data_IF_906813495330
#
_entry.id   IF_906813495330
#
_cell.length_a   1.000
_cell.length_b   1.000
_cell.length_c   1.000
_cell.angle_alpha   90.00
_cell.angle_beta   90.00
_cell.angle_gamma   90.00
#
_symmetry.space_group_name_H-M   'P 1'
#
loop_
_entity.id
_entity.type
_entity.pdbx_description
1 polymer ?
#
# COMPACT_ATOMS: atom_id res chain seq x y z
N UNK A 1 -13.47 17.77 -1.53
CA UNK A 1 -12.66 18.72 -1.71
C UNK A 1 -12.36 18.52 -0.01
N UNK A 2 -10.91 19.31 0.18
CA UNK A 2 -10.05 19.06 1.29
C UNK A 2 -10.81 19.26 2.51
N UNK A 3 -11.65 20.54 2.46
CA UNK A 3 -12.47 20.98 4.08
C UNK A 3 -13.87 20.25 3.87
N UNK A 4 -14.21 19.49 2.92
CA UNK A 4 -15.44 18.44 3.27
C UNK A 4 -14.77 17.10 3.92
N UNK A 5 -13.82 16.93 3.75
CA UNK A 5 -13.07 15.44 4.37
C UNK A 5 -12.55 16.10 5.71
N UNK A 6 -12.34 17.19 5.69
CA UNK A 6 -11.84 17.30 6.98
C UNK A 6 -13.50 17.65 7.87
N UNK A 7 -13.93 18.38 7.87
CA UNK A 7 -15.48 17.99 8.59
C UNK A 7 -16.18 16.33 8.78
N UNK A 8 -15.81 15.66 7.31
CA UNK A 8 -16.16 14.37 7.71
C UNK A 8 -15.17 13.75 8.89
N UNK A 9 -13.98 13.88 9.63
CA UNK A 9 -13.15 13.79 10.40
C UNK A 9 -13.01 14.51 11.51
N UNK A 10 -13.82 15.47 11.45
CA UNK A 10 -14.37 16.74 12.84
C UNK A 10 -15.68 15.66 13.44
N UNK A 11 -16.26 14.95 12.93
CA UNK A 11 -17.34 13.83 13.77
C UNK A 11 -17.06 13.36 14.95
N UNK A 12 -17.55 13.17 15.80
CA UNK A 12 -17.69 12.66 17.08
C UNK A 12 -17.65 11.10 17.45
N UNK A 13 -16.82 10.84 16.88
CA UNK A 13 -16.61 9.08 16.30
C UNK A 13 -16.25 8.43 17.62
N UNK A 14 -16.99 7.48 18.30
CA UNK A 14 -16.79 6.98 19.30
C UNK A 14 -15.30 6.14 19.36
N UNK A 15 -15.04 5.90 18.11
CA UNK A 15 -13.60 4.56 18.30
C UNK A 15 -13.83 3.30 19.13
N UNK A 16 -15.20 2.87 19.63
CA UNK A 16 -15.63 2.31 20.24
C UNK A 16 -16.47 0.78 19.21
N UNK A 17 -15.95 -0.67 19.61
CA UNK A 17 -16.79 -1.61 18.81
C UNK A 17 -18.09 -1.29 19.33
N UNK A 18 -19.58 -1.24 18.35
CA UNK A 18 -20.79 -1.33 18.36
C UNK A 18 -21.14 -2.35 19.75
N UNK A 19 -22.16 -1.74 20.42
CA UNK A 19 -22.41 -3.15 21.85
C UNK A 19 -22.88 -3.90 21.48
N UNK A 20 -23.32 -4.24 20.39
CA UNK A 20 -23.84 -5.38 19.91
C UNK A 20 -22.60 -6.67 19.92
N UNK A 21 -21.39 -6.46 20.42
CA UNK A 21 -20.24 -7.11 20.23
C UNK A 21 -20.10 -7.46 22.03
N UNK A 22 -20.58 -8.30 22.45
CA UNK A 22 -20.24 -8.45 24.07
C UNK A 22 -18.63 -9.27 24.05
N UNK A 23 -18.59 -9.56 22.98
CA UNK A 23 -17.07 -10.15 23.52
C UNK A 23 -16.28 -9.57 22.85
N UNK A 24 -16.17 -8.33 22.66
CA UNK A 24 -15.51 -7.56 21.49
C UNK A 24 -14.96 -8.05 20.08
N UNK A 25 -14.15 -7.16 20.06
CA UNK A 25 -13.50 -7.83 18.49
C UNK A 25 -12.15 -7.40 18.75
N UNK A 26 -11.35 -8.47 18.71
CA UNK A 26 -10.06 -8.36 18.22
C UNK A 26 -9.12 -7.33 17.16
N UNK A 27 -9.97 -7.13 16.41
CA UNK A 27 -9.11 -6.06 15.17
C UNK A 27 -9.06 -5.10 15.35
N UNK A 28 -10.11 -3.99 16.86
CA UNK A 28 -9.98 -2.96 17.08
C UNK A 28 -9.20 -2.67 18.15
N UNK A 29 -8.20 -3.81 18.38
CA UNK A 29 -6.94 -3.41 18.83
C UNK A 29 -5.90 -2.98 18.08
N UNK A 30 -5.51 -2.98 17.01
CA UNK A 30 -4.89 -2.68 16.06
C UNK A 30 -5.10 -1.40 14.97
N UNK A 31 -6.36 -0.98 14.98
CA UNK A 31 -7.09 0.13 14.27
C UNK A 31 -7.47 1.19 15.05
N UNK A 32 -7.92 1.03 16.36
CA UNK A 32 -8.49 2.09 17.19
C UNK A 32 -7.67 2.99 17.35
N UNK A 33 -6.48 3.02 17.19
CA UNK A 33 -5.41 4.65 17.30
C UNK A 33 -4.87 4.70 16.28
N UNK A 34 -5.41 4.52 15.27
CA UNK A 34 -4.93 4.82 13.86
C UNK A 34 -5.76 5.99 12.96
N UNK A 35 -4.93 7.09 11.81
CA UNK A 35 -5.74 7.95 11.42
C UNK A 35 -5.80 7.95 10.13
N UNK A 36 -6.59 8.12 9.36
CA UNK A 36 -6.64 8.01 8.08
C UNK A 36 -6.70 8.98 7.81
N UNK A 37 -5.56 9.58 6.88
CA UNK A 37 -5.33 11.08 6.13
C UNK A 37 -5.12 10.79 4.94
N UNK A 38 -5.78 10.36 3.85
CA UNK A 38 -6.01 10.43 2.58
C UNK A 38 -7.22 9.62 2.45
N UNK A 39 -7.72 9.71 0.88
CA UNK A 39 -8.37 8.64 0.38
C UNK A 39 -8.14 8.98 -1.23
N UNK A 40 -8.56 8.01 -1.83
CA UNK A 40 -7.90 7.75 -3.56
C UNK A 40 -6.39 6.66 -3.28
N UNK A 41 -6.51 6.47 -5.01
CA UNK A 41 -5.26 5.62 -5.06
C UNK A 41 -4.93 5.59 -6.50
N UNK A 42 -3.68 6.37 -6.85
CA UNK A 42 -3.61 6.80 -8.37
C UNK A 42 -2.74 5.30 -8.63
N UNK A 43 -2.33 4.69 -7.84
CA UNK A 43 -1.81 2.91 -8.28
C UNK A 43 -1.86 2.56 -9.16
N UNK A 44 -3.82 2.70 -9.37
CA UNK A 44 -4.18 1.66 -10.30
C UNK A 44 -3.90 0.26 -10.60
N UNK A 45 -3.76 -0.18 -9.70
CA UNK A 45 -3.46 -2.28 -9.74
C UNK A 45 -4.63 -2.94 -10.50
N UNK A 46 -4.40 -3.89 -11.27
CA UNK A 46 -5.84 -4.24 -12.37
C UNK A 46 -6.39 -4.99 -11.20
N UNK A 47 -5.72 -5.58 -9.87
CA UNK A 47 -6.83 -6.38 -9.13
C UNK A 47 -7.70 -5.63 -7.87
N UNK A 48 -6.92 -4.34 -7.76
CA UNK A 48 -7.31 -4.02 -6.99
C UNK A 48 -9.17 -2.80 -6.82
N UNK A 49 -9.22 -2.69 -5.77
CA UNK A 49 -10.73 -2.53 -6.08
C UNK A 49 -10.58 -1.06 -5.11
N UNK A 50 -9.76 -0.79 -4.47
CA UNK A 50 -9.92 0.81 -3.93
C UNK A 50 -9.67 2.04 -4.88
N UNK A 51 -9.20 1.83 -6.57
CA UNK A 51 -9.27 2.49 -7.42
C UNK A 51 -10.61 2.91 -7.63
N UNK A 52 -11.97 1.81 -7.29
CA UNK A 52 -13.24 1.36 -7.93
C UNK A 52 -13.63 1.99 -6.95
N UNK A 53 -13.68 1.70 -5.53
CA UNK A 53 -14.51 2.60 -4.66
C UNK A 53 -14.17 3.96 -3.92
N UNK A 54 -12.76 4.35 -4.03
CA UNK A 54 -12.20 5.11 -3.71
C UNK A 54 -11.87 6.44 -4.75
N UNK A 55 -11.76 5.75 -6.16
CA UNK A 55 -11.62 6.96 -7.12
C UNK A 55 -10.22 6.83 -7.43
N UNK A 56 -9.41 7.38 -8.36
CA UNK A 56 -7.82 7.34 -8.81
C UNK A 56 -7.15 8.82 -8.46
N UNK A 57 -8.32 9.56 -7.95
CA UNK A 57 -7.84 11.13 -7.60
C UNK A 57 -7.11 10.77 -5.94
N UNK A 58 -6.27 11.37 -5.60
CA UNK A 58 -5.99 11.53 -3.87
C UNK A 58 -6.62 12.49 -3.64
N UNK A 59 -7.08 12.70 -2.47
CA UNK A 59 -7.87 13.64 -1.33
C UNK A 59 -7.38 13.33 -0.22
N UNK A 60 -6.56 14.31 0.39
CA UNK A 60 -5.93 14.38 1.73
C UNK A 60 -6.48 15.31 2.38
N UNK A 61 -7.08 14.68 4.13
CA UNK A 61 -7.16 15.92 4.86
C UNK A 61 -6.34 17.17 5.09
N UNK A 62 -6.18 18.21 5.53
CA UNK A 62 -5.32 18.67 5.67
C UNK A 62 -4.18 18.40 7.83
N UNK A 63 -3.04 19.02 7.45
CA UNK A 63 -2.49 18.71 8.80
C UNK A 63 -3.13 18.98 9.74
N UNK A 64 -3.57 20.34 10.37
CA UNK A 64 -4.31 20.71 11.07
C UNK A 64 -5.53 19.68 11.31
N UNK A 65 -6.40 19.09 10.57
CA UNK A 65 -7.51 18.18 10.96
C UNK A 65 -7.07 17.03 11.47
N UNK A 66 -5.34 16.42 10.68
CA UNK A 66 -5.07 15.36 11.41
C UNK A 66 -4.67 15.49 12.71
N UNK A 67 -3.54 16.43 12.94
CA UNK A 67 -2.97 16.75 14.26
C UNK A 67 -4.18 16.87 15.25
N UNK A 68 -5.07 17.42 15.28
CA UNK A 68 -6.28 17.29 16.04
C UNK A 68 -7.09 16.13 16.20
N UNK A 69 -6.99 15.04 15.33
CA UNK A 69 -7.72 13.86 15.87
C UNK A 69 -6.73 13.07 16.36
N UNK A 70 -5.14 13.51 16.23
CA UNK A 70 -4.09 12.93 17.24
C UNK A 70 -4.29 13.35 18.63
N UNK A 71 -4.28 15.02 18.68
CA UNK A 71 -4.79 14.94 20.08
C UNK A 71 -5.80 14.79 20.75
N UNK A 72 -6.71 14.58 20.21
CA UNK A 72 -8.09 13.81 21.06
C UNK A 72 -7.66 12.55 20.90
N UNK A 73 -7.07 11.65 20.20
CA UNK A 73 -6.42 10.44 20.80
C UNK A 73 -5.95 10.24 22.30
N UNK A 74 -4.79 10.92 22.40
CA UNK A 74 -4.22 11.11 24.03
C UNK A 74 -5.07 11.67 24.96
N UNK A 75 -6.38 12.17 24.56
CA UNK A 75 -7.37 12.40 26.07
C UNK A 75 -7.98 11.02 26.80
N UNK A 76 -7.92 9.56 25.87
CA UNK A 76 -8.13 8.70 25.33
C UNK A 76 -7.71 8.04 26.82
N UNK A 77 -8.05 7.81 27.86
CA UNK A 77 -8.01 6.84 29.28
C UNK A 77 -6.94 5.60 28.74
N UNK A 78 -7.22 4.89 27.65
CA UNK A 78 -7.15 3.84 26.87
C UNK A 78 -5.28 4.09 26.21
N UNK A 79 -4.91 5.43 25.55
CA UNK A 79 -3.75 5.80 25.21
C UNK A 79 -2.92 5.54 25.61
N UNK A 80 -1.68 4.61 25.03
CA UNK A 80 -0.58 4.31 25.79
C UNK A 80 0.37 5.25 25.08
N UNK A 81 0.49 6.44 23.92
CA UNK A 81 1.04 7.19 23.58
C UNK A 81 1.09 6.41 21.87
N UNK A 82 1.19 5.63 21.51
CA UNK A 82 1.30 5.09 20.44
C UNK A 82 0.09 5.16 19.51
N UNK A 83 0.77 6.03 18.26
CA UNK A 83 -0.43 6.07 17.27
C UNK A 83 0.30 4.39 15.90
N UNK A 84 -0.88 4.06 16.06
CA UNK A 84 -0.31 2.91 15.58
C UNK A 84 -0.17 2.79 13.87
N UNK A 85 -1.04 3.90 13.32
CA UNK A 85 -1.05 4.16 11.93
C UNK A 85 -1.23 5.32 11.35
N UNK A 86 -0.60 5.25 11.02
CA UNK A 86 -0.82 7.38 9.79
C UNK A 86 -1.24 6.99 8.52
N UNK A 87 -2.16 6.57 8.45
CA UNK A 87 -2.15 6.14 6.56
C UNK A 87 -3.42 6.22 5.67
N UNK A 88 -3.77 5.46 4.78
CA UNK A 88 -4.60 5.31 4.01
C UNK A 88 -4.96 4.06 2.80
N UNK A 89 -5.17 4.72 1.88
CA UNK A 89 -5.23 3.42 0.45
C UNK A 89 -3.66 3.02 0.18
N UNK A 90 -2.68 4.41 -0.06
CA UNK A 90 -1.34 4.00 0.01
C UNK A 90 -0.74 5.15 0.96
N UNK A 91 -0.10 4.58 2.02
CA UNK A 91 0.27 5.71 3.52
C UNK A 91 1.02 7.00 2.81
N UNK A 92 1.26 7.02 1.59
CA UNK A 92 2.38 7.90 1.03
C UNK A 92 1.63 8.38 -0.32
N UNK A 93 0.68 8.64 -0.22
CA UNK A 93 -0.28 9.59 -1.40
C UNK A 93 -0.72 10.36 -0.49
N UNK A 94 0.00 12.23 -0.98
CA UNK A 94 -0.72 13.34 -0.17
C UNK A 94 -1.32 14.03 -0.85
N UNK A 95 -1.54 13.96 -1.96
CA UNK A 95 -1.94 14.97 -3.58
C UNK A 95 -1.86 13.85 -4.45
N UNK A 96 -2.59 14.77 -5.90
CA UNK A 96 -3.25 14.04 -6.87
C UNK A 96 -1.70 14.01 -7.65
N UNK A 97 -1.55 12.88 -8.82
CA UNK A 97 -0.73 12.11 -9.01
C UNK A 97 0.46 13.29 -10.08
N UNK A 98 -0.26 14.14 -10.75
CA UNK A 98 0.32 15.47 -11.49
C UNK A 98 -0.72 16.90 -11.55
N UNK A 99 0.13 17.70 -11.85
CA UNK A 99 -1.05 18.95 -12.62
C UNK A 99 -1.94 19.31 -13.26
N UNK A 100 -2.08 17.89 -14.35
CA UNK A 100 -2.86 17.31 -15.79
C UNK A 100 -4.52 17.00 -14.43
N UNK A 101 -4.02 16.45 -13.50
CA UNK A 101 -5.25 15.26 -13.10
C UNK A 101 -5.65 16.39 -12.53
N UNK A 102 -5.68 17.62 -11.71
CA UNK A 102 -6.43 18.92 -10.75
C UNK A 102 -7.65 19.23 -11.57
N UNK A 103 -6.89 19.62 -13.24
CA UNK A 103 -7.52 20.46 -14.74
C UNK A 103 -8.55 19.73 -14.81
N UNK A 104 -8.02 17.95 -15.87
CA UNK A 104 -9.16 17.45 -16.61
C UNK A 104 -9.62 16.29 -15.59
N UNK A 105 -8.89 15.66 -14.51
CA UNK A 105 -9.50 14.76 -13.46
C UNK A 105 -8.28 13.19 -14.20
N UNK A 106 -8.94 12.01 -14.29
CA UNK A 106 -7.75 10.80 -14.61
C UNK A 106 -7.91 10.62 -15.80
N UNK A 107 -6.57 9.96 -16.06
CA UNK A 107 -6.22 9.65 -17.54
C UNK A 107 -7.11 8.03 -17.41
N UNK A 108 -8.09 8.19 -18.88
CA UNK A 108 -8.74 7.02 -19.09
C UNK A 108 -7.69 5.71 -19.60
N UNK A 109 -6.56 5.83 -20.66
CA UNK A 109 -5.69 4.91 -21.19
C UNK A 109 -4.19 5.15 -20.70
N UNK A 110 -3.98 5.45 -19.43
CA UNK A 110 -2.63 5.72 -18.68
C UNK A 110 -2.26 5.53 -17.12
N UNK A 111 -1.77 4.63 -17.11
CA UNK A 111 -1.47 4.54 -15.25
C UNK A 111 -0.36 5.59 -14.77
N UNK A 112 -0.33 5.57 -14.06
CA UNK A 112 0.89 7.04 -13.18
C UNK A 112 2.00 6.31 -12.54
N UNK A 113 2.20 4.92 -12.67
CA UNK A 113 2.83 4.28 -11.93
C UNK A 113 3.50 3.42 -12.79
N UNK A 114 2.54 2.29 -13.61
CA UNK A 114 3.83 1.06 -14.21
C UNK A 114 2.97 0.65 -15.05
N UNK A 115 3.27 0.11 -16.62
CA UNK A 115 4.85 -0.58 -15.99
C UNK A 115 5.43 0.54 -15.61
N UNK A 116 6.12 2.10 -16.09
CA UNK A 116 6.73 2.69 -15.84
C UNK A 116 6.03 3.92 -15.80
N UNK A 117 6.70 5.03 -14.60
CA UNK A 117 6.52 6.23 -13.97
C UNK A 117 5.83 6.87 -15.49
N UNK A 118 4.74 8.15 -15.16
CA UNK A 118 4.31 8.71 -16.10
C UNK A 118 5.34 10.24 -16.05
N UNK A 119 6.17 10.47 -17.40
CA UNK A 119 6.84 11.79 -17.05
C UNK A 119 6.24 12.93 -16.82
N UNK A 120 5.08 13.27 -16.34
CA UNK A 120 4.36 14.39 -15.67
C UNK A 120 3.83 13.83 -14.10
N UNK A 121 4.59 12.75 -13.69
CA UNK A 121 4.33 12.02 -12.35
C UNK A 121 4.71 13.41 -11.17
N UNK A 122 4.17 13.69 -10.14
CA UNK A 122 4.77 14.64 -9.53
C UNK A 122 4.98 14.17 -8.41
N UNK A 123 6.14 13.46 -7.57
CA UNK A 123 6.93 12.76 -6.80
C UNK A 123 7.01 13.89 -5.79
N UNK A 124 6.07 14.08 -4.49
CA UNK A 124 6.87 15.07 -3.37
C UNK A 124 6.21 14.82 -2.12
N UNK A 125 7.01 14.18 -0.98
CA UNK A 125 6.68 13.53 0.24
C UNK A 125 6.70 14.69 0.94
N UNK A 126 6.50 15.94 1.17
CA UNK A 126 7.28 16.97 2.06
C UNK A 126 6.12 17.16 2.50
N UNK A 127 4.70 17.51 2.52
CA UNK A 127 3.50 17.61 2.81
C UNK A 127 3.49 16.16 3.79
N UNK A 128 3.56 15.19 3.60
CA UNK A 128 3.46 14.12 4.47
C UNK A 128 4.73 14.12 5.49
N UNK A 129 6.03 14.24 5.46
CA UNK A 129 7.11 14.93 6.23
C UNK A 129 6.37 15.18 7.26
N UNK A 130 6.55 16.61 6.82
CA UNK A 130 5.75 17.68 7.75
C UNK A 130 4.55 17.09 8.94
N UNK A 131 3.65 16.47 8.62
CA UNK A 131 2.97 15.36 8.90
C UNK A 131 3.09 14.83 10.11
N UNK A 132 4.08 13.82 9.95
CA UNK A 132 4.75 12.96 10.86
C UNK A 132 5.44 13.64 11.70
N UNK A 133 6.17 14.28 11.33
CA UNK A 133 6.85 15.39 12.22
C UNK A 133 6.32 16.33 12.82
N UNK A 134 5.27 16.93 12.41
CA UNK A 134 3.98 17.58 13.81
C UNK A 134 3.66 16.55 14.76
N UNK A 135 3.44 14.91 14.24
CA UNK A 135 2.56 14.00 14.91
C UNK A 135 3.45 13.39 16.13
N UNK A 136 4.53 13.15 15.76
CA UNK A 136 5.42 12.90 16.85
C UNK A 136 5.70 13.94 17.39
N UNK A 137 5.95 14.89 17.60
CA UNK A 137 5.96 16.43 18.41
C UNK A 137 5.15 16.50 19.22
N UNK A 138 3.84 15.76 19.20
CA UNK A 138 2.65 16.49 19.84
C UNK A 138 2.82 15.86 21.72
N UNK A 139 2.50 16.25 23.08
CA UNK A 139 2.52 16.09 24.06
C UNK A 139 1.98 14.35 24.36
N UNK A 140 2.21 13.56 24.97
CA UNK A 140 1.93 12.43 25.00
C UNK A 140 1.77 11.36 23.85
N UNK A 141 2.43 11.54 22.99
CA UNK A 141 2.45 10.60 21.80
C UNK A 141 4.45 9.98 22.16
N UNK A 142 4.65 8.75 21.98
CA UNK A 142 5.78 8.32 22.42
C UNK A 142 5.89 8.10 20.75
N UNK A 143 5.44 6.88 20.07
CA UNK A 143 5.44 6.66 18.45
C UNK A 143 4.59 7.26 17.68
N UNK A 144 4.59 6.93 16.31
CA UNK A 144 4.13 7.44 15.06
C UNK A 144 4.48 6.36 14.42
N UNK A 145 3.54 5.57 14.21
CA UNK A 145 4.00 4.31 13.18
C UNK A 145 2.73 4.30 11.39
N UNK A 146 3.87 3.78 10.37
CA UNK A 146 3.43 3.75 8.99
C UNK A 146 3.13 2.56 8.85
N UNK A 147 1.98 1.66 9.07
CA UNK A 147 1.78 0.07 8.67
C UNK A 147 0.89 -0.12 7.52
N UNK A 148 0.29 0.98 7.10
CA UNK A 148 -0.32 1.16 5.84
C UNK A 148 0.91 0.88 4.78
N UNK A 149 0.10 0.42 3.48
CA UNK A 149 0.92 0.05 2.37
C UNK A 149 1.93 0.87 1.56
N UNK A 150 3.53 1.38 1.64
CA UNK A 150 3.93 2.11 1.09
C UNK A 150 4.15 1.91 -0.27
N UNK A 151 3.42 2.67 -1.24
CA UNK A 151 4.38 2.79 -2.50
C UNK A 151 5.52 3.44 -2.72
N UNK A 152 6.55 2.09 -2.52
CA UNK A 152 7.46 2.29 -2.74
C UNK A 152 8.33 2.68 -4.03
N UNK A 153 8.01 2.37 -5.28
CA UNK A 153 7.93 3.27 -7.05
C UNK A 153 7.71 4.17 -6.77
N UNK A 154 6.70 5.58 -5.92
CA UNK A 154 6.40 6.48 -6.15
C UNK A 154 7.80 6.99 -4.86
N UNK A 155 7.64 6.74 -3.89
CA UNK A 155 8.98 7.13 -3.23
C UNK A 155 10.06 7.06 -3.85
N UNK A 156 10.53 6.01 -4.36
CA UNK A 156 11.96 6.30 -5.80
C UNK A 156 12.14 7.25 -6.93
N UNK A 157 10.45 7.90 -6.95
CA UNK A 157 9.82 9.42 -7.99
C UNK A 157 10.79 10.39 -7.14
N UNK A 158 10.96 10.67 -5.71
CA UNK A 158 10.88 11.69 -5.37
C UNK A 158 12.60 11.71 -5.46
N UNK A 159 12.53 13.53 -5.90
CA UNK A 159 14.48 13.57 -5.69
C UNK A 159 14.45 13.52 -4.25
N UNK A 160 14.03 14.39 -3.41
CA UNK A 160 14.37 14.08 -2.03
C UNK A 160 14.11 13.10 -0.83
N UNK A 161 14.91 12.76 -0.43
CA UNK A 161 14.92 11.52 0.30
C UNK A 161 14.49 11.75 1.40
N UNK A 162 14.25 12.72 2.06
CA UNK A 162 14.21 13.34 3.37
C UNK A 162 12.99 12.42 4.00
N UNK A 163 11.40 12.36 3.41
CA UNK A 163 10.81 11.18 3.83
C UNK A 163 11.39 9.96 4.19
N UNK A 164 12.12 9.52 3.11
CA UNK A 164 12.44 7.69 3.01
C UNK A 164 13.39 7.91 4.29
N UNK A 165 14.36 8.62 4.75
CA UNK A 165 14.77 8.91 6.21
C UNK A 165 13.98 8.85 7.43
N UNK A 166 13.08 10.08 7.39
CA UNK A 166 11.76 10.28 8.14
C UNK A 166 11.59 8.75 8.49
N UNK A 167 10.75 8.15 7.70
CA UNK A 167 10.15 6.77 7.95
C UNK A 167 10.67 5.87 8.69
N UNK A 168 12.30 5.35 7.80
CA UNK A 168 13.34 4.43 8.56
C UNK A 168 13.81 4.83 9.89
N UNK A 169 13.77 6.16 10.27
CA UNK A 169 14.54 6.71 11.42
C UNK A 169 13.55 6.69 12.59
N UNK A 170 12.16 6.75 12.34
CA UNK A 170 11.13 7.34 13.46
C UNK A 170 9.50 6.51 13.46
N UNK A 171 9.51 5.85 11.92
CA UNK A 171 8.08 5.42 11.76
C UNK A 171 7.16 3.94 11.33
N UNK A 172 8.90 3.22 11.37
CA UNK A 172 8.44 1.79 11.71
C UNK A 172 8.67 0.79 12.70
N UNK A 173 8.19 0.20 12.73
CA UNK A 173 7.96 -0.30 14.01
C UNK A 173 8.98 -1.68 13.76
N UNK A 174 9.93 -2.00 13.50
CA UNK A 174 10.84 -3.41 12.90
C UNK A 174 10.86 -3.80 12.08
N UNK A 175 9.26 -4.10 11.26
CA UNK A 175 8.99 -4.57 10.08
C UNK A 175 8.06 -3.13 9.57
N UNK A 176 8.79 -3.34 8.29
CA UNK A 176 7.94 -2.76 6.55
C UNK A 176 7.58 -3.61 5.98
N UNK A 177 6.00 -2.91 5.79
CA UNK A 177 5.28 -4.31 4.47
C UNK A 177 5.48 -3.40 3.64
N UNK A 178 5.80 -3.99 2.05
CA UNK A 178 5.53 -3.44 0.91
C UNK A 178 5.20 -4.27 -0.28
N UNK A 179 4.13 -4.18 -1.41
CA UNK A 179 3.71 -5.39 -1.89
C UNK A 179 4.15 -5.57 -3.51
N UNK A 180 5.35 -6.18 -3.42
CA UNK A 180 6.08 -5.94 -5.40
C UNK A 180 5.17 -7.50 -6.15
N UNK A 181 4.28 -7.73 -4.87
CA UNK A 181 3.27 -9.04 -5.35
C UNK A 181 4.11 -10.06 -6.27
N UNK A 182 4.46 -10.22 -7.51
CA UNK A 182 5.27 -10.69 -7.77
C UNK A 182 6.36 -10.63 -8.21
N UNK A 183 7.34 -11.92 -8.88
CA UNK A 183 8.79 -10.99 -9.58
C UNK A 183 8.87 -11.46 -11.69
N UNK A 184 7.92 -11.92 -11.59
CA UNK A 184 7.75 -12.22 -13.17
C UNK A 184 7.49 -11.00 -13.96
N UNK A 185 8.02 -10.09 -14.62
CA UNK A 185 7.42 -8.76 -15.40
C UNK A 185 6.27 -9.37 -16.32
N UNK A 186 5.62 -10.38 -17.08
CA UNK A 186 4.70 -10.75 -17.61
C UNK A 186 3.42 -10.44 -16.74
N UNK A 187 3.55 -11.21 -15.24
CA UNK A 187 2.67 -11.61 -14.56
C UNK A 187 2.21 -10.00 -14.11
N UNK A 188 3.33 -8.85 -13.76
CA UNK A 188 3.46 -7.39 -13.08
C UNK A 188 2.74 -6.85 -14.33
N UNK A 189 2.84 -7.23 -15.43
CA UNK A 189 1.47 -6.16 -16.27
C UNK A 189 0.76 -6.66 -16.30
N UNK A 190 0.45 -8.00 -15.88
CA UNK A 190 -1.08 -8.27 -16.10
C UNK A 190 -1.87 -7.56 -14.51
N UNK A 191 -0.98 -7.34 -13.36
CA UNK A 191 -1.32 -6.57 -11.94
C UNK A 191 -1.27 -5.28 -12.07
N UNK A 192 -0.49 -4.49 -13.48
CA UNK A 192 -0.85 -3.42 -13.29
C UNK A 192 0.32 -2.83 -12.34
N UNK A 193 1.49 -3.51 -12.15
CA UNK A 193 2.40 -3.26 -11.31
C UNK A 193 3.89 -2.76 -11.47
N UNK A 194 4.16 -2.12 -11.64
CA UNK A 194 5.93 -2.00 -11.83
C UNK A 194 6.62 -3.10 -11.82
N UNK A 195 8.23 -3.21 -12.52
CA UNK A 195 8.24 -4.58 -12.85
C UNK A 195 9.62 -4.70 -11.70
N UNK A 196 9.84 -6.13 -11.68
CA UNK A 196 10.53 -6.41 -10.30
C UNK A 196 11.94 -5.52 -9.86
N UNK A 197 12.81 -4.97 -10.74
CA UNK A 197 13.97 -4.16 -10.57
C UNK A 197 13.73 -2.92 -9.49
N UNK A 198 12.57 -2.15 -10.10
CA UNK A 198 12.31 -1.58 -8.94
C UNK A 198 12.06 -1.63 -7.65
N UNK A 199 11.30 -3.14 -7.25
CA UNK A 199 11.26 -3.53 -5.98
C UNK A 199 12.96 -3.54 -5.36
N UNK A 200 13.37 -4.07 -6.37
CA UNK A 200 14.77 -4.88 -5.89
C UNK A 200 16.32 -3.18 -5.84
N UNK A 201 15.90 -2.58 -6.52
CA UNK A 201 15.96 -0.73 -5.98
C UNK A 201 15.77 -0.02 -4.98
N UNK A 202 14.48 -0.49 -4.47
CA UNK A 202 14.02 0.17 -3.16
C UNK A 202 14.60 -1.02 -1.97
N UNK A 203 14.33 -1.63 -1.84
CA UNK A 203 15.46 -2.94 -1.11
C UNK A 203 16.62 -2.51 -0.77
N UNK A 204 17.41 -2.34 -1.98
CA UNK A 204 18.85 -2.21 -1.71
C UNK A 204 19.06 -0.64 -0.94
N UNK A 205 18.48 0.77 -1.35
CA UNK A 205 17.96 1.35 -0.60
C UNK A 205 17.76 1.45 0.82
N UNK A 206 16.71 0.95 1.47
CA UNK A 206 16.58 0.54 2.54
C UNK A 206 17.40 -0.33 3.47
N UNK A 207 17.85 -1.08 2.89
CA UNK A 207 19.08 -1.75 3.22
C UNK A 207 20.01 -0.93 4.06
N UNK A 208 20.53 -0.10 2.64
CA UNK A 208 21.44 1.19 3.35
C UNK A 208 21.45 1.37 4.11
N UNK A 209 20.05 2.21 4.08
CA UNK A 209 19.68 3.31 5.17
C UNK A 209 19.70 2.90 6.61
N UNK A 210 19.08 1.20 6.69
CA UNK A 210 19.09 0.64 8.29
C UNK A 210 20.62 0.35 8.44
N UNK A 211 21.41 0.09 7.65
CA UNK A 211 23.09 -0.28 8.33
C UNK A 211 23.75 0.79 8.16
N UNK A 212 23.23 2.53 7.81
CA UNK A 212 23.87 3.58 7.89
C UNK A 212 23.04 4.46 9.47
N UNK A 213 22.20 3.78 9.76
CA UNK A 213 21.17 4.54 10.92
C UNK A 213 21.49 3.98 11.95
N UNK A 214 21.87 2.54 11.80
CA UNK A 214 21.82 1.13 12.75
C UNK A 214 20.80 0.26 13.43
N UNK A 215 19.58 -0.09 12.51
CA UNK A 215 18.59 -0.20 12.73
C UNK A 215 18.43 -1.76 12.72
N UNK A 216 17.83 -2.42 13.05
CA UNK A 216 17.56 -3.85 12.69
C UNK A 216 16.03 -3.74 12.60
N UNK A 217 15.82 -3.50 11.12
CA UNK A 217 14.26 -3.40 10.52
C UNK A 217 14.19 -4.53 9.42
N UNK A 218 13.23 -5.15 9.46
CA UNK A 218 12.92 -6.28 8.08
C UNK A 218 11.99 -5.64 6.93
N UNK A 219 12.56 -5.95 5.62
CA UNK A 219 11.51 -5.62 5.03
C UNK A 219 10.56 -6.69 4.62
N UNK A 220 8.85 -7.01 4.78
CA UNK A 220 8.32 -7.87 4.64
C UNK A 220 7.73 -7.77 2.99
N UNK A 221 7.99 -8.61 2.35
CA UNK A 221 7.20 -8.28 1.08
C UNK A 221 5.81 -8.98 0.54
N UNK A 222 4.70 -8.56 0.40
CA UNK A 222 3.61 -9.01 -0.09
C UNK A 222 3.52 -9.22 -0.96
N UNK A 223 3.33 -10.93 -1.67
CA UNK A 223 3.13 -11.62 -2.97
C UNK A 223 1.96 -12.17 -2.92
N UNK A 224 1.57 -12.50 -4.03
CA UNK A 224 0.33 -12.75 -4.31
C UNK A 224 0.52 -14.22 -5.78
N UNK A 225 -0.28 -15.05 -5.54
CA UNK A 225 -0.27 -16.16 -6.21
C UNK A 225 -1.30 -16.26 -6.84
N UNK A 226 -1.58 -17.05 -8.10
CA UNK A 226 -2.59 -17.72 -8.85
C UNK A 226 -3.42 -16.34 -9.56
N UNK A 227 -2.90 -15.46 -9.84
CA UNK A 227 -3.43 -14.12 -10.44
C UNK A 227 -3.63 -13.99 -11.65
N UNK A 228 -4.34 -14.11 -12.68
CA UNK A 228 -4.16 -13.93 -14.22
C UNK A 228 -3.23 -13.62 -14.50
N UNK A 229 -2.40 -14.77 -15.77
CA UNK A 229 -1.28 -14.68 -16.55
C UNK A 229 -0.49 -15.20 -15.67
N UNK A 230 -0.41 -15.76 -14.19
CA UNK A 230 0.44 -16.59 -13.63
C UNK A 230 0.62 -18.19 -14.07
N UNK A 231 1.72 -18.35 -14.37
CA UNK A 231 1.95 -19.70 -14.72
C UNK A 231 2.53 -20.62 -13.84
N UNK A 232 3.14 -21.70 -13.28
CA UNK A 232 3.35 -22.68 -13.28
C UNK A 232 4.92 -22.48 -13.18
N UNK A 233 5.44 -22.55 -14.35
CA UNK A 233 6.58 -21.61 -14.75
C UNK A 233 7.22 -20.50 -13.92
N UNK A 234 6.13 -19.34 -13.79
CA UNK A 234 5.95 -18.25 -13.35
C UNK A 234 6.00 -18.10 -11.25
N UNK A 235 5.65 -19.13 -10.80
CA UNK A 235 5.71 -19.36 -9.70
C UNK A 235 6.70 -20.15 -9.14
N UNK A 236 7.31 -21.27 -10.20
CA UNK A 236 8.34 -21.44 -10.08
C UNK A 236 9.88 -20.23 -9.80
N UNK A 237 9.74 -19.15 -10.32
CA UNK A 237 10.82 -18.50 -10.79
C UNK A 237 10.99 -17.82 -9.39
N UNK A 238 9.24 -17.54 -8.87
CA UNK A 238 9.01 -16.69 -7.46
C UNK A 238 9.85 -17.74 -6.60
N UNK A 239 9.22 -18.85 -6.16
CA UNK A 239 10.16 -20.03 -5.41
C UNK A 239 11.74 -19.82 -5.62
N UNK A 240 12.17 -20.16 -6.46
CA UNK A 240 13.80 -19.82 -6.95
C UNK A 240 14.51 -18.78 -6.27
N UNK A 241 13.40 -17.50 -6.82
CA UNK A 241 13.98 -16.11 -6.00
C UNK A 241 14.11 -15.60 -4.18
N UNK A 242 13.10 -16.73 -3.89
CA UNK A 242 12.61 -16.50 -2.73
C UNK A 242 14.06 -17.12 -2.03
N UNK A 243 14.01 -18.74 -2.37
CA UNK A 243 15.26 -19.66 -1.91
C UNK A 243 16.63 -19.25 -2.07
N UNK A 244 16.65 -18.51 -2.94
CA UNK A 244 18.26 -17.82 -3.28
C UNK A 244 18.79 -16.69 -2.32
N UNK A 245 17.27 -16.14 -1.78
CA UNK A 245 17.77 -14.86 -0.77
C UNK A 245 17.35 -15.18 0.46
N UNK A 246 16.89 -16.26 1.00
CA UNK A 246 17.05 -17.07 2.11
C UNK A 246 15.40 -16.95 2.89
N UNK A 247 14.54 -16.29 2.11
CA UNK A 247 13.68 -16.08 2.70
C UNK A 247 12.33 -17.07 2.39
N UNK A 248 11.73 -17.32 3.11
CA UNK A 248 10.08 -17.95 3.03
C UNK A 248 9.43 -17.10 3.77
N UNK A 249 8.58 -16.88 2.56
CA UNK A 249 7.26 -15.98 3.12
C UNK A 249 6.39 -16.39 4.36
N UNK A 250 6.03 -16.21 5.09
CA UNK A 250 5.21 -16.22 6.33
C UNK A 250 3.27 -16.69 5.59
N UNK A 251 3.58 -15.78 4.47
CA UNK A 251 2.20 -15.70 3.77
C UNK A 251 2.43 -15.03 2.40
N UNK A 252 1.53 -15.98 1.49
CA UNK A 252 1.23 -15.67 0.31
C UNK A 252 0.08 -15.41 0.13
N UNK A 253 -0.52 -14.29 -0.66
CA UNK A 253 -2.59 -14.17 -0.67
C UNK A 253 -2.38 -14.92 -2.12
N UNK A 254 -3.21 -15.47 -1.86
CA UNK A 254 -4.09 -16.47 -3.10
C UNK A 254 -4.66 -15.37 -3.85
N UNK A 255 -4.86 -14.98 -5.01
CA UNK A 255 -5.46 -14.21 -5.84
C UNK A 255 -7.35 -14.26 -5.65
N UNK A 256 -7.64 -13.22 -4.88
CA UNK A 256 -9.20 -13.51 -4.83
C UNK A 256 -9.97 -12.27 -6.26
N UNK A 257 -10.70 -12.89 -6.97
CA UNK A 257 -11.53 -12.01 -7.65
C UNK A 257 -11.97 -11.05 -7.36
N UNK A 258 -11.85 -9.99 -7.05
CA UNK A 258 -13.12 -8.43 -6.42
C UNK A 258 -13.10 -8.10 -7.99
N UNK A 259 -14.84 -7.81 -7.47
CA UNK A 259 -15.67 -7.67 -8.25
C UNK A 259 -15.33 -5.83 -8.90
N UNK A 260 -15.72 -5.30 -10.17
CA UNK A 260 -14.71 -4.12 -10.46
C UNK A 260 -13.48 -3.87 -11.02
N UNK A 261 -13.16 -5.54 -10.69
CA UNK A 261 -11.13 -5.01 -11.34
C UNK A 261 -10.96 -5.58 -12.87
N UNK A 262 -10.44 -5.29 -13.31
CA UNK A 262 -9.45 -5.95 -14.61
C UNK A 262 -9.34 -7.14 -14.60
N UNK A 263 -8.57 -7.59 -13.25
CA UNK A 263 -8.43 -9.18 -13.27
C UNK A 263 -8.98 -9.95 -13.15
N UNK A 264 -10.51 -9.26 -12.34
CA UNK A 264 -11.52 -10.27 -12.26
C UNK A 264 -11.96 -10.32 -13.27
N UNK A 265 -12.19 -9.15 -14.65
CA UNK A 265 -12.46 -9.61 -15.96
C UNK A 265 -11.57 -10.42 -16.60
N UNK A 266 -10.51 -10.34 -16.63
CA UNK A 266 -9.63 -11.69 -16.88
C UNK A 266 -10.10 -13.24 -16.42
N UNK A 267 -9.66 -12.93 -14.72
CA UNK A 267 -10.61 -14.37 -14.55
C UNK A 267 -11.71 -15.16 -14.88
N UNK A 268 -13.01 -14.24 -14.87
CA UNK A 268 -13.70 -14.96 -15.79
C UNK A 268 -13.85 -15.34 -16.77
N UNK A 269 -13.49 -14.02 -18.02
CA UNK A 269 -13.52 -14.32 -19.17
C UNK A 269 -12.68 -15.72 -19.73
N UNK A 270 -11.16 -15.50 -19.37
CA UNK A 270 -9.64 -15.87 -19.95
C UNK A 270 -9.39 -14.92 -21.13
N UNK A 271 -9.86 -13.47 -21.00
CA UNK A 271 -8.96 -12.56 -21.73
C UNK A 271 -8.57 -11.24 -21.22
N UNK A 272 -7.91 -10.62 -21.36
CA UNK A 272 -7.12 -9.17 -21.72
C UNK A 272 -7.91 -8.21 -21.83
N UNK A 273 -9.20 -7.94 -21.00
CA UNK A 273 -9.98 -6.79 -21.98
C UNK A 273 -8.73 -5.39 -22.78
N UNK A 274 -8.23 -5.39 -22.66
CA UNK A 274 -7.43 -3.60 -22.81
C UNK A 274 -7.00 -4.69 -24.25
N UNK A 275 -6.45 -5.57 -24.50
CA UNK A 275 -5.75 -6.26 -26.08
C UNK A 275 -6.77 -7.02 -26.73
N UNK A 276 -8.04 -7.20 -25.93
CA UNK A 276 -8.20 -8.69 -26.18
C UNK A 276 -7.39 -10.36 -26.55
N UNK A 277 -6.45 -10.55 -26.04
CA UNK A 277 -5.48 -11.39 -25.99
C UNK A 277 -5.88 -12.49 -25.01
N UNK A 278 -5.66 -13.91 -25.10
CA UNK A 278 -5.84 -14.94 -24.14
C UNK A 278 -5.05 -14.45 -22.93
N UNK A 279 -5.71 -15.08 -22.04
CA UNK A 279 -4.55 -15.21 -20.59
C UNK A 279 -5.25 -16.51 -20.17
N UNK A 280 -3.94 -17.53 -19.48
CA UNK A 280 -3.97 -17.72 -18.49
C UNK A 280 -5.05 -17.91 -17.51
N UNK A 281 -5.43 -18.73 -16.84
CA UNK A 281 -6.12 -18.72 -15.32
C UNK A 281 -5.77 -20.05 -14.69
N UNK A 282 -5.65 -20.07 -14.06
CA UNK A 282 -5.30 -21.42 -13.01
C UNK A 282 -7.49 -21.92 -12.72
N UNK A 283 -7.85 -22.82 -13.59
CA UNK A 283 -9.41 -23.16 -12.69
C UNK A 283 -9.39 -23.92 -12.28
N UNK A 284 -8.69 -24.78 -12.56
CA UNK A 284 -8.51 -26.24 -11.65
C UNK A 284 -8.02 -26.04 -10.63
N UNK A 285 -8.65 -26.20 -9.32
CA UNK A 285 -8.07 -26.42 -7.85
C UNK A 285 -6.46 -27.07 -7.35
N UNK A 286 -6.30 -28.15 -8.51
CA UNK A 286 -5.34 -28.56 -8.40
C UNK A 286 -3.91 -27.78 -8.82
N UNK A 287 -4.47 -27.18 -10.19
CA UNK A 287 -3.93 -26.23 -10.60
C UNK A 287 -3.44 -24.72 -9.80
N UNK A 288 -4.09 -24.59 -9.07
CA UNK A 288 -4.59 -23.59 -7.94
C UNK A 288 -3.67 -23.21 -6.76
N UNK A 289 -3.87 -24.86 -5.96
CA UNK A 289 -3.24 -25.77 -4.95
C UNK A 289 -1.51 -25.60 -5.21
N UNK A 290 -0.89 -26.44 -6.69
CA UNK A 290 0.39 -25.86 -6.93
C UNK A 290 0.35 -24.57 -7.11
N UNK A 291 -0.07 -23.44 -7.76
CA UNK A 291 0.28 -22.15 -7.79
C UNK A 291 0.59 -21.71 -6.37
N UNK A 292 0.03 -21.85 -5.38
CA UNK A 292 0.08 -21.50 -4.26
C UNK A 292 1.08 -22.10 -3.53
N UNK A 293 1.55 -23.49 -3.46
CA UNK A 293 2.39 -24.10 -2.67
C UNK A 293 3.59 -23.97 -3.64
N UNK A 294 3.86 -23.94 -4.65
CA UNK A 294 5.13 -23.56 -5.30
C UNK A 294 5.61 -22.17 -4.48
N UNK A 295 4.47 -21.03 -4.41
CA UNK A 295 4.58 -19.61 -3.79
C UNK A 295 5.26 -19.44 -3.06
N UNK A 296 4.52 -20.14 -2.00
CA UNK A 296 5.01 -20.51 -0.39
C UNK A 296 6.66 -21.63 -0.28
N UNK A 297 6.57 -22.23 -0.75
CA UNK A 297 8.16 -22.88 -0.96
C UNK A 297 9.41 -22.05 -0.95
#
# INVERSE_FOLDING_TARGET
RREELDRLYDLPYTREVHPMYTAGIPAIEEVRFSITHNRGCFGGCNFCALAFHQGRMVTSRSIESVVEEARLLTEDPQFKGYIHDVGGPSANFRHTSCQKQKKCGMCKNRSCLAPEPCPNLDADHAEYTELLQKLRQLPKIKKVFVRSGIRYDYMLQDKNKDFFRELVQYHISGQLKVAPEHCVSSVLDYMGKPHFDVFLKFWRQYKKLNEQDGTEQYLVPYLMSSHPGCTLSDAVKLAEFLHKNGRTPEQVQDFYPTPGTLSTCMYYTGIDPRDMSPVYVARDPRDKACLLYTSDA
#
